data_IF_384003980029
#
_entry.id   IF_384003980029
#
_cell.length_a   1.000
_cell.length_b   1.000
_cell.length_c   1.000
_cell.angle_alpha   90.00
_cell.angle_beta   90.00
_cell.angle_gamma   90.00
#
_symmetry.space_group_name_H-M   'P 1'
#
loop_
_entity.id
_entity.type
_entity.pdbx_description
1 polymer ?
#
# COMPACT_ATOMS: atom_id res chain seq x y z
N UNK A 1 -3.87 16.95 -0.94
CA UNK A 1 -3.49 17.44 -1.81
C UNK A 1 -1.84 18.20 -1.78
N UNK A 2 -0.69 17.85 -2.63
CA UNK A 2 -0.27 18.69 -2.87
C UNK A 2 1.15 19.11 -2.47
N UNK A 3 1.01 18.41 -0.85
CA UNK A 3 2.23 18.26 -0.23
C UNK A 3 3.39 17.16 -0.07
N UNK A 4 3.42 16.16 -1.00
CA UNK A 4 4.33 15.42 -1.49
C UNK A 4 4.21 13.83 -0.56
N UNK A 5 3.41 14.02 -0.30
CA UNK A 5 2.75 12.45 0.80
C UNK A 5 3.27 11.59 -0.23
N UNK A 6 2.34 11.19 -1.03
CA UNK A 6 2.67 9.95 -1.90
C UNK A 6 4.50 9.53 -2.22
N UNK A 7 4.76 10.66 -2.51
CA UNK A 7 6.37 10.86 -2.63
C UNK A 7 7.17 10.34 -1.65
N UNK A 8 7.06 11.02 -0.74
CA UNK A 8 7.57 10.70 0.73
C UNK A 8 7.16 9.26 0.89
N UNK A 9 5.86 7.85 1.28
CA UNK A 9 6.11 7.21 1.36
C UNK A 9 6.46 6.18 0.17
N UNK A 10 6.07 6.64 -0.75
CA UNK A 10 7.03 5.55 -2.05
C UNK A 10 8.58 5.74 -2.21
N UNK A 11 8.90 6.78 -0.96
CA UNK A 11 10.59 7.04 -1.11
C UNK A 11 10.87 6.13 -0.11
N UNK A 12 10.20 5.73 1.28
CA UNK A 12 10.00 5.10 2.42
C UNK A 12 10.19 4.12 2.22
N UNK A 13 9.05 3.33 1.03
CA UNK A 13 8.81 1.96 0.54
C UNK A 13 10.32 1.42 -0.02
N UNK A 14 10.54 2.56 -1.27
CA UNK A 14 11.44 1.94 -1.55
C UNK A 14 13.23 2.11 -1.18
N UNK A 15 13.13 2.66 0.23
CA UNK A 15 14.56 2.32 1.15
C UNK A 15 14.28 0.57 1.86
N UNK A 16 12.71 0.56 2.01
CA UNK A 16 12.88 -0.97 2.92
C UNK A 16 12.58 -2.03 1.98
N UNK A 17 12.71 -2.28 0.68
CA UNK A 17 12.21 -2.56 -0.36
C UNK A 17 13.71 -3.74 -0.71
N UNK A 18 13.59 -4.71 -0.08
CA UNK A 18 14.54 -5.91 0.27
C UNK A 18 14.24 -7.45 -0.30
N UNK A 19 14.84 -7.99 -0.81
CA UNK A 19 14.42 -9.44 -0.71
C UNK A 19 13.94 -10.03 0.38
N UNK A 20 14.24 -9.83 1.33
CA UNK A 20 13.75 -10.00 2.63
C UNK A 20 12.47 -9.95 3.06
N UNK A 21 11.74 -8.47 2.64
CA UNK A 21 10.66 -8.09 2.76
C UNK A 21 9.69 -8.24 1.89
N UNK A 22 8.26 -8.45 2.75
CA UNK A 22 7.46 -8.57 1.81
C UNK A 22 6.69 -7.60 2.28
N UNK A 23 6.54 -6.60 1.39
CA UNK A 23 5.74 -5.45 1.17
C UNK A 23 4.71 -5.66 0.54
N UNK A 24 3.44 -4.80 0.78
CA UNK A 24 2.59 -5.14 0.62
C UNK A 24 2.05 -3.54 0.66
N UNK A 25 1.09 -2.70 -0.58
CA UNK A 25 0.63 -1.67 0.02
C UNK A 25 -1.24 -1.69 -0.77
N UNK A 26 -1.81 -0.68 -0.37
CA UNK A 26 -3.53 -0.45 -0.27
C UNK A 26 -3.03 0.91 -0.93
N UNK A 27 -4.00 1.19 -1.90
CA UNK A 27 -4.07 2.46 -2.24
C UNK A 27 -5.51 2.74 -3.54
N UNK A 28 -5.86 4.00 -3.18
CA UNK A 28 -6.64 4.43 -4.16
C UNK A 28 -6.40 5.90 -4.93
N UNK A 29 -6.62 5.47 -6.18
CA UNK A 29 -5.28 4.72 -6.86
C UNK A 29 -3.93 4.42 -6.97
N UNK A 30 -3.20 3.80 -7.10
CA UNK A 30 -1.50 3.35 -7.27
C UNK A 30 -1.26 4.33 -8.36
N UNK A 31 -0.11 5.21 -7.65
CA UNK A 31 0.22 6.26 -8.81
C UNK A 31 1.20 5.75 -9.75
N UNK A 32 2.38 4.62 -9.22
CA UNK A 32 2.92 4.33 -10.51
C UNK A 32 3.42 3.00 -9.45
N UNK A 33 4.05 1.78 -10.64
CA UNK A 33 4.45 0.35 -10.07
C UNK A 33 6.08 0.68 -9.12
N UNK A 34 5.85 0.08 -8.35
CA UNK A 34 6.94 -0.22 -7.63
C UNK A 34 7.61 -1.67 -7.86
N UNK A 35 8.57 -2.10 -8.59
CA UNK A 35 9.00 -3.28 -8.37
C UNK A 35 9.29 -4.20 -7.28
N UNK A 36 9.03 -5.34 -7.15
CA UNK A 36 9.25 -6.12 -5.49
C UNK A 36 8.28 -6.07 -4.98
N UNK A 37 7.17 -4.88 -4.86
CA UNK A 37 6.28 -4.47 -4.16
C UNK A 37 4.84 -5.04 -4.53
N UNK A 38 4.22 -5.43 -3.96
CA UNK A 38 2.39 -6.06 -4.21
C UNK A 38 2.14 -4.77 -4.11
N UNK A 39 1.47 -4.21 -4.69
CA UNK A 39 0.60 -2.91 -4.65
C UNK A 39 -1.17 -3.44 -4.81
N UNK A 40 -1.96 -3.13 -3.91
CA UNK A 40 -3.13 -3.60 -4.01
C UNK A 40 -3.93 -2.45 -4.48
N UNK A 41 -5.08 -2.13 -5.58
CA UNK A 41 -5.55 -0.86 -5.81
C UNK A 41 -6.64 -0.96 -4.71
N UNK A 42 -7.46 -0.09 -4.21
CA UNK A 42 -8.83 -0.18 -3.26
C UNK A 42 -9.87 0.55 -3.51
N UNK A 43 -10.73 0.07 -4.01
CA UNK A 43 -11.59 0.78 -4.74
C UNK A 43 -12.94 1.58 -3.56
N UNK A 44 -12.59 2.52 -2.89
CA UNK A 44 -13.43 3.17 -1.97
C UNK A 44 -15.35 3.48 -2.40
N UNK A 45 -14.99 3.62 -3.77
CA UNK A 45 -16.19 3.99 -4.12
C UNK A 45 -17.68 3.25 -3.99
N UNK A 46 -17.14 1.86 -4.05
CA UNK A 46 -18.44 1.06 -3.99
C UNK A 46 -18.55 0.11 -2.61
N UNK A 47 -18.68 0.76 -1.27
CA UNK A 47 -18.64 0.30 -0.13
C UNK A 47 -18.02 -0.90 0.02
N UNK A 48 -16.83 -1.20 -0.79
CA UNK A 48 -15.73 -2.27 0.10
C UNK A 48 -14.81 -1.27 1.07
N UNK A 49 -14.97 -1.81 1.92
CA UNK A 49 -14.63 -1.15 3.09
C UNK A 49 -13.12 -1.77 3.16
N UNK A 50 -12.44 -0.07 3.37
CA UNK A 50 -10.73 -0.67 3.85
C UNK A 50 -10.52 -1.78 4.87
N UNK A 51 -11.28 -1.99 5.81
CA UNK A 51 -10.88 -3.07 6.62
C UNK A 51 -10.95 -4.48 6.36
N UNK A 52 -11.57 -4.69 4.86
CA UNK A 52 -11.77 -5.50 4.44
C UNK A 52 -10.91 -6.21 3.92
N UNK A 53 -9.93 -5.29 2.79
CA UNK A 53 -8.43 -5.73 2.39
C UNK A 53 -7.65 -5.58 3.41
N UNK A 54 -7.43 -4.75 4.37
CA UNK A 54 -6.79 -4.37 5.37
C UNK A 54 -6.76 -6.36 6.18
N UNK A 55 -7.30 -6.87 6.87
CA UNK A 55 -8.07 -7.73 7.07
C UNK A 55 -7.47 -9.22 6.24
N UNK A 56 -7.34 -8.56 4.70
CA UNK A 56 -6.52 -9.75 4.02
C UNK A 56 -5.52 -9.86 3.43
N UNK A 57 -4.87 -8.48 3.55
CA UNK A 57 -3.78 -8.32 2.81
C UNK A 57 -2.68 -8.73 4.65
N UNK A 58 -3.36 -9.04 5.99
CA UNK A 58 -2.71 -9.62 7.08
C UNK A 58 -2.41 -10.84 6.92
N UNK A 59 -3.40 -11.72 6.55
CA UNK A 59 -3.76 -13.09 6.55
C UNK A 59 -1.98 -13.73 5.63
N UNK A 60 -1.53 -12.37 4.45
CA UNK A 60 -0.37 -12.67 3.71
C UNK A 60 1.08 -13.13 4.41
N UNK A 61 0.75 -12.60 5.73
CA UNK A 61 2.14 -12.83 6.39
C UNK A 61 3.01 -11.22 6.08
N UNK A 62 2.54 -10.28 5.97
CA UNK A 62 3.54 -9.07 5.51
C UNK A 62 4.51 -8.52 6.78
N UNK A 63 5.55 -8.41 6.47
CA UNK A 63 6.43 -7.67 7.21
C UNK A 63 6.18 -5.94 7.18
N UNK A 64 5.86 -5.43 5.97
CA UNK A 64 5.16 -3.89 6.03
C UNK A 64 4.12 -3.95 5.50
N UNK A 65 3.59 -3.06 6.18
CA UNK A 65 1.92 -2.36 5.35
C UNK A 65 1.71 -1.11 5.13
N UNK A 66 1.81 -0.94 3.44
CA UNK A 66 1.48 1.06 3.15
C UNK A 66 -0.06 0.69 2.78
N UNK A 67 -0.44 2.32 4.00
CA UNK A 67 -1.73 2.50 3.49
C UNK A 67 -1.73 4.09 3.05
N UNK A 68 -2.48 4.06 1.59
CA UNK A 68 -2.43 5.07 1.27
C UNK A 68 -2.93 6.53 1.89
N UNK A 69 -3.93 6.02 2.38
CA UNK A 69 -4.95 6.58 3.50
C UNK A 69 -5.80 5.51 4.73
N UNK A 70 -6.08 6.54 5.78
CA UNK A 70 -7.37 5.72 6.24
C UNK A 70 -8.68 7.23 6.71
N UNK A 71 -9.47 6.76 6.16
CA UNK A 71 -10.67 7.54 6.07
C UNK A 71 -11.88 6.81 6.86
#
# INVERSE_FOLDING_TARGET
>A
TGSGKSTTLYSMISSLNTPDRKIITLEDPIEFGVPGVSQVPVNTTDGQNFADHLRSVLRLDPDVIMIGEIR
#
